data_IF_200249757189
#
_entry.id   IF_200249757189
#
_cell.length_a   1.000
_cell.length_b   1.000
_cell.length_c   1.000
_cell.angle_alpha   90.00
_cell.angle_beta   90.00
_cell.angle_gamma   90.00
#
_symmetry.space_group_name_H-M   'P 1'
#
loop_
_entity.id
_entity.type
_entity.pdbx_description
1 polymer ?
#
# COMPACT_ATOMS: atom_id res chain seq x y z
N UNK A 1 -23.13 -15.65 -9.45
CA UNK A 1 -23.31 -14.79 -9.42
C UNK A 1 -22.10 -13.68 -8.71
N UNK A 2 -20.46 -13.70 -9.38
CA UNK A 2 -19.67 -12.53 -8.73
C UNK A 2 -19.94 -11.75 -8.78
N UNK A 3 -20.04 -10.68 -7.29
CA UNK A 3 -20.16 -9.22 -7.90
C UNK A 3 -18.73 -8.94 -8.66
N UNK A 4 -19.18 -7.76 -9.66
CA UNK A 4 -18.35 -7.01 -10.06
C UNK A 4 -17.22 -6.42 -9.00
N UNK A 5 -15.71 -6.77 -9.59
CA UNK A 5 -14.27 -6.60 -8.61
C UNK A 5 -14.61 -5.01 -8.89
N UNK A 6 -14.22 -3.90 -7.55
CA UNK A 6 -14.54 -2.83 -7.59
C UNK A 6 -14.15 -1.70 -9.03
N UNK A 7 -15.17 -1.17 -9.46
CA UNK A 7 -14.88 -0.18 -10.42
C UNK A 7 -14.82 0.59 -9.59
N UNK A 8 -13.86 0.82 -8.81
CA UNK A 8 -13.79 2.02 -7.47
C UNK A 8 -12.77 2.80 -7.39
N UNK A 9 -11.65 2.93 -8.31
CA UNK A 9 -11.55 4.81 -8.56
C UNK A 9 -12.40 5.24 -9.76
N UNK A 10 -13.01 6.01 -9.55
CA UNK A 10 -13.68 6.99 -11.42
C UNK A 10 -12.31 6.86 -11.91
N UNK A 11 -12.61 6.51 -13.13
CA UNK A 11 -11.25 6.22 -14.20
C UNK A 11 -10.30 7.48 -14.82
N UNK A 12 -10.18 7.91 -13.35
CA UNK A 12 -9.61 9.47 -13.45
C UNK A 12 -9.48 10.34 -11.85
N UNK A 13 -8.96 9.54 -10.79
CA UNK A 13 -8.89 9.70 -9.64
C UNK A 13 -7.37 10.21 -9.52
N UNK A 14 -7.22 10.94 -8.56
CA UNK A 14 -5.77 11.11 -8.63
C UNK A 14 -5.40 10.70 -7.30
N UNK A 15 -4.22 9.85 -7.26
CA UNK A 15 -3.37 9.00 -6.09
C UNK A 15 -2.78 9.69 -5.60
N UNK A 16 -1.67 10.24 -6.43
CA UNK A 16 -0.51 10.87 -5.96
C UNK A 16 -0.18 11.38 -4.73
N UNK A 17 -1.06 11.65 -3.41
CA UNK A 17 -1.20 12.10 -2.36
C UNK A 17 -1.76 10.82 -1.44
N UNK A 18 -1.98 9.32 -2.55
CA UNK A 18 -2.64 8.06 -1.56
C UNK A 18 -1.90 7.52 -0.47
N UNK A 19 -2.16 6.74 0.75
CA UNK A 19 -1.36 6.28 1.51
C UNK A 19 -1.00 5.06 0.79
N UNK A 20 -0.06 4.25 1.08
CA UNK A 20 -0.07 2.55 0.91
C UNK A 20 -0.66 2.33 2.51
N UNK A 21 -1.93 1.36 2.24
CA UNK A 21 -2.26 0.58 3.40
C UNK A 21 -1.24 -0.38 4.07
N UNK A 22 -1.01 -0.60 5.27
CA UNK A 22 -0.30 -1.11 5.65
C UNK A 22 -1.44 -2.14 6.82
N UNK A 23 -0.97 -3.75 6.66
CA UNK A 23 -2.00 -4.92 7.53
C UNK A 23 -1.16 -6.30 7.80
N UNK A 24 -1.82 -6.81 9.06
CA UNK A 24 -0.97 -7.67 10.04
C UNK A 24 -1.57 -9.22 9.44
N UNK A 25 -0.97 -10.14 9.05
CA UNK A 25 -1.06 -11.43 9.45
C UNK A 25 -0.66 -12.03 10.77
N UNK A 26 -0.18 -11.24 11.28
CA UNK A 26 1.11 -12.29 12.88
C UNK A 26 0.20 -10.74 13.81
N UNK A 27 0.29 -11.70 15.30
CA UNK A 27 0.10 -10.50 16.42
C UNK A 27 1.14 -9.38 16.33
N UNK A 28 0.97 -8.32 16.05
CA UNK A 28 1.84 -7.48 15.82
C UNK A 28 1.70 -6.52 17.50
N UNK A 29 2.31 -6.28 18.50
CA UNK A 29 2.23 -5.28 19.07
C UNK A 29 2.17 -3.48 18.79
N UNK A 30 1.23 -3.46 19.90
CA UNK A 30 1.15 -1.56 19.04
C UNK A 30 2.54 -1.04 19.05
N UNK A 31 3.06 -1.31 20.47
CA UNK A 31 4.90 -0.15 20.21
C UNK A 31 5.73 -0.75 19.01
N UNK A 32 5.37 -1.76 18.38
CA UNK A 32 6.03 -2.33 17.45
C UNK A 32 5.64 -2.56 15.90
N UNK A 33 4.23 -2.04 15.94
CA UNK A 33 3.65 -1.25 14.77
C UNK A 33 3.17 0.20 14.50
N UNK A 34 3.97 1.13 16.15
CA UNK A 34 3.88 2.41 16.00
C UNK A 34 5.65 2.97 15.94
N UNK A 35 6.31 1.84 15.68
CA UNK A 35 8.18 1.60 15.84
C UNK A 35 7.80 1.50 13.89
N UNK A 36 7.09 0.42 13.67
CA UNK A 36 7.05 0.26 12.35
C UNK A 36 6.70 1.55 11.47
N UNK A 37 5.51 2.20 11.61
CA UNK A 37 4.91 2.98 10.76
C UNK A 37 5.96 4.05 10.66
N UNK A 38 6.43 4.72 12.04
CA UNK A 38 7.51 5.76 12.56
C UNK A 38 8.69 5.62 11.38
N UNK A 39 9.26 4.36 11.76
CA UNK A 39 10.20 3.87 10.43
C UNK A 39 9.74 3.63 8.71
N UNK A 40 8.85 3.77 8.25
CA UNK A 40 7.99 4.02 6.72
C UNK A 40 8.16 4.81 6.87
N UNK A 41 7.66 6.24 7.48
CA UNK A 41 7.10 7.36 7.28
C UNK A 41 8.35 8.26 7.52
N UNK A 42 9.68 8.17 8.12
CA UNK A 42 10.83 8.90 8.45
C UNK A 42 11.12 9.75 7.66
N UNK A 43 11.70 9.30 6.20
CA UNK A 43 12.03 9.68 5.52
C UNK A 43 11.10 10.53 4.11
N UNK A 44 9.68 10.04 4.44
CA UNK A 44 9.08 10.67 3.85
C UNK A 44 8.19 12.23 4.67
N UNK A 45 8.11 11.78 5.77
CA UNK A 45 7.81 13.36 6.40
C UNK A 45 9.00 14.05 6.75
N UNK A 46 10.47 13.98 6.46
CA UNK A 46 10.93 14.97 6.28
C UNK A 46 11.71 15.53 4.92
N UNK A 47 10.71 14.93 3.77
CA UNK A 47 10.69 15.56 2.83
C UNK A 47 9.94 16.09 2.06
N UNK A 48 8.23 15.77 2.43
CA UNK A 48 7.18 16.59 2.17
C UNK A 48 7.15 17.98 3.30
N UNK A 49 5.72 18.29 2.91
CA UNK A 49 5.46 19.38 3.49
C UNK A 49 4.80 19.02 4.62
N UNK A 50 4.57 19.41 6.10
CA UNK A 50 3.66 18.84 6.86
C UNK A 50 2.21 18.72 7.11
N UNK A 51 1.72 19.13 5.51
CA UNK A 51 0.34 19.15 5.85
C UNK A 51 -0.05 17.71 4.79
N UNK A 52 1.28 17.08 4.33
CA UNK A 52 1.17 15.94 3.13
C UNK A 52 1.00 14.57 4.39
N UNK A 53 -0.20 13.73 3.73
CA UNK A 53 -0.36 12.49 4.12
C UNK A 53 0.68 11.23 4.71
N UNK A 54 0.79 10.56 5.67
CA UNK A 54 2.12 9.80 5.91
C UNK A 54 1.58 8.81 4.44
N UNK A 55 2.81 8.52 3.85
CA UNK A 55 3.46 7.53 2.92
C UNK A 55 2.66 6.32 3.13
N UNK A 56 2.60 5.68 4.46
CA UNK A 56 2.15 4.52 4.86
C UNK A 56 1.36 4.28 6.14
N UNK A 57 0.29 4.26 6.70
CA UNK A 57 -0.39 3.82 7.42
C UNK A 57 -1.52 2.99 7.59
N UNK A 58 -2.41 2.46 8.84
CA UNK A 58 -2.96 1.52 9.23
C UNK A 58 -4.92 2.12 8.95
N UNK A 59 -4.98 0.88 7.70
CA UNK A 59 -6.54 1.27 7.65
C UNK A 59 -7.28 1.40 8.78
N UNK A 60 -9.06 1.43 8.60
CA UNK A 60 -9.25 1.29 10.09
C UNK A 60 -9.78 -0.05 10.19
N UNK A 61 -9.51 -1.40 9.53
CA UNK A 61 -9.55 -3.00 9.67
C UNK A 61 -7.87 -3.32 9.53
N UNK A 62 -6.99 -3.59 9.99
CA UNK A 62 -5.75 -3.62 9.62
C UNK A 62 -5.26 -5.24 10.12
N UNK A 63 -5.98 -5.18 11.19
CA UNK A 63 -5.28 -6.99 11.63
C UNK A 63 -6.08 -8.09 11.52
N UNK A 64 -5.28 -8.91 10.89
CA UNK A 64 -5.95 -10.31 10.00
C UNK A 64 -4.83 -11.40 10.95
N UNK A 65 -4.36 -10.97 11.90
CA UNK A 65 -4.27 -12.42 12.53
C UNK A 65 -4.27 -13.83 12.47
N UNK A 66 -3.85 -14.61 12.00
CA UNK A 66 -4.42 -15.95 12.21
C UNK A 66 -4.94 -16.29 10.74
N UNK A 67 -5.33 -15.24 10.34
CA UNK A 67 -6.22 -15.34 8.90
C UNK A 67 -5.38 -15.91 7.16
N UNK A 68 -5.66 -15.86 5.99
CA UNK A 68 -4.84 -15.82 4.76
C UNK A 68 -4.72 -14.15 3.95
N UNK A 69 -3.65 -14.58 3.10
CA UNK A 69 -3.30 -13.12 2.57
C UNK A 69 -4.53 -12.55 2.00
N UNK A 70 -5.94 -13.63 1.07
CA UNK A 70 -6.82 -13.38 0.63
C UNK A 70 -7.68 -12.42 1.22
N UNK A 71 -7.96 -12.85 2.21
CA UNK A 71 -8.51 -12.29 3.33
C UNK A 71 -8.27 -10.52 3.55
N UNK A 72 -6.71 -10.48 3.36
CA UNK A 72 -6.82 -8.90 2.97
C UNK A 72 -6.80 -8.30 1.92
N UNK A 73 -6.85 -9.04 0.78
CA UNK A 73 -7.08 -9.15 -0.93
C UNK A 73 -8.41 -7.98 -0.74
N UNK A 74 -9.27 -8.86 0.00
CA UNK A 74 -10.35 -8.89 0.04
C UNK A 74 -10.92 -7.50 0.15
N UNK A 75 -10.37 -7.10 1.83
CA UNK A 75 -10.51 -6.19 2.64
C UNK A 75 -9.75 -4.92 1.89
N UNK A 76 -8.57 -4.85 1.39
CA UNK A 76 -8.39 -3.96 0.66
C UNK A 76 -8.85 -3.72 -0.64
N UNK A 77 -9.48 -4.57 -1.36
CA UNK A 77 -10.88 -4.43 -2.39
C UNK A 77 -11.81 -3.77 -2.28
N UNK A 78 -12.17 -3.47 -0.80
CA UNK A 78 -13.50 -3.27 -0.27
C UNK A 78 -13.24 -1.72 0.58
N UNK A 79 -12.26 -1.77 0.91
CA UNK A 79 -11.75 -0.29 1.51
C UNK A 79 -12.31 0.97 0.79
N UNK A 80 -13.11 1.85 1.53
CA UNK A 80 -13.55 3.11 0.81
C UNK A 80 -12.31 3.66 0.95
N UNK A 81 -11.45 3.92 -0.78
CA UNK A 81 -10.46 5.01 -0.61
C UNK A 81 -10.77 6.33 -0.47
N UNK A 82 -11.69 6.83 0.27
CA UNK A 82 -11.86 8.08 0.52
C UNK A 82 -12.10 8.82 -0.80
N UNK A 83 -13.07 9.88 -1.28
CA UNK A 83 -12.66 10.40 -2.66
C UNK A 83 -13.66 11.81 -1.85
N UNK A 84 -12.04 12.85 -2.12
CA UNK A 84 -12.02 13.97 -2.46
C UNK A 84 -12.77 14.82 -3.45
N UNK A 85 -13.45 15.28 -4.07
CA UNK A 85 -13.53 16.22 -5.54
C UNK A 85 -12.69 17.25 -5.52
N UNK A 86 -12.14 17.29 -6.62
CA UNK A 86 -11.15 18.57 -7.33
C UNK A 86 -12.34 19.01 -8.28
N UNK A 87 -11.90 20.72 -8.23
CA UNK A 87 -12.54 21.89 -9.28
C UNK A 87 -11.33 22.13 -10.46
N UNK A 88 -10.14 21.08 -10.33
CA UNK A 88 -9.38 21.21 -11.33
C UNK A 88 -9.63 20.09 -12.80
N UNK A 89 -8.97 20.56 -13.73
CA UNK A 89 -9.35 19.93 -15.14
C UNK A 89 -8.47 18.76 -15.05
N UNK A 90 -7.64 18.05 -14.32
CA UNK A 90 -6.62 17.20 -14.47
C UNK A 90 -7.39 15.32 -13.90
N UNK A 91 -7.97 15.72 -12.68
CA UNK A 91 -8.20 14.45 -12.12
C UNK A 91 -9.92 14.63 -11.43
N UNK A 92 -10.70 13.77 -11.36
CA UNK A 92 -12.55 14.06 -10.93
C UNK A 92 -12.29 14.11 -9.10
N UNK A 93 -10.52 13.75 -8.70
CA UNK A 93 -10.94 14.05 -7.15
C UNK A 93 -9.76 13.43 -6.52
N UNK A 94 -8.81 13.66 -5.49
CA UNK A 94 -8.69 12.57 -4.86
C UNK A 94 -9.08 11.75 -3.90
N UNK A 95 -7.89 10.65 -3.79
CA UNK A 95 -8.52 9.18 -2.70
C UNK A 95 -7.14 9.39 -1.85
N UNK A 96 -7.64 8.97 -0.68
CA UNK A 96 -6.77 8.57 0.03
C UNK A 96 -6.08 7.55 0.73
N UNK A 97 -6.27 6.11 -0.24
CA UNK A 97 -5.64 4.95 -0.38
C UNK A 97 -5.07 4.37 -1.48
N UNK A 98 -3.93 4.09 -1.50
CA UNK A 98 -3.33 3.72 -2.69
C UNK A 98 -4.38 2.33 -3.31
N UNK A 99 -4.52 1.88 -4.15
CA UNK A 99 -5.88 1.24 -4.24
C UNK A 99 -5.99 -0.42 -5.43
N UNK A 100 -4.30 -0.23 -5.29
CA UNK A 100 -3.71 -1.62 -6.07
C UNK A 100 -2.89 -2.15 -5.80
N UNK A 101 -2.03 -1.50 -4.64
CA UNK A 101 -1.34 -2.11 -3.68
C UNK A 101 -1.24 -1.90 -2.09
N UNK A 102 -0.77 -2.53 -1.27
CA UNK A 102 -0.64 -2.75 0.43
C UNK A 102 0.75 -3.56 0.70
N UNK A 103 0.89 -3.77 1.77
CA UNK A 103 1.70 -3.59 2.64
C UNK A 103 1.57 -4.71 4.01
N UNK A 104 2.06 -6.00 4.11
CA UNK A 104 1.62 -6.85 4.81
C UNK A 104 3.04 -6.99 5.65
N UNK A 105 2.39 -7.05 6.82
CA UNK A 105 3.73 -7.56 7.83
C UNK A 105 2.76 -9.19 8.33
N UNK A 106 4.37 -9.66 8.23
CA UNK A 106 4.22 -11.59 8.56
C UNK A 106 4.95 -11.96 9.44
N UNK A 107 6.11 -11.41 9.80
CA UNK A 107 6.89 -11.40 10.63
C UNK A 107 7.33 -10.42 11.80
N UNK A 108 7.31 -10.78 13.14
CA UNK A 108 8.00 -9.52 14.36
C UNK A 108 9.45 -9.36 13.94
N UNK A 109 10.13 -10.26 12.94
CA UNK A 109 11.92 -9.67 13.03
C UNK A 109 11.72 -9.31 11.23
N UNK A 110 10.52 -8.18 11.22
CA UNK A 110 10.46 -7.36 10.31
C UNK A 110 11.42 -6.64 9.49
N UNK A 111 12.65 -6.30 10.73
CA UNK A 111 13.61 -5.37 10.61
C UNK A 111 14.63 -6.55 9.52
N UNK A 112 14.81 -7.55 9.88
CA UNK A 112 15.67 -7.99 9.50
C UNK A 112 15.10 -9.10 8.35
N UNK A 113 13.82 -9.42 8.33
CA UNK A 113 13.04 -10.23 7.36
C UNK A 113 12.27 -9.49 6.23
N UNK A 114 11.86 -8.36 6.25
CA UNK A 114 11.33 -7.31 5.52
C UNK A 114 9.85 -7.76 5.85
N UNK A 115 9.31 -6.42 4.40
CA UNK A 115 8.20 -6.66 4.70
C UNK A 115 7.09 -7.48 3.13
N UNK A 116 5.99 -7.84 3.06
CA UNK A 116 5.71 -8.24 2.07
C UNK A 116 4.75 -6.94 1.45
N UNK A 117 5.57 -6.76 -0.11
CA UNK A 117 4.50 -5.49 -0.96
C UNK A 117 3.60 -6.69 -1.92
N UNK A 118 2.59 -5.99 -1.68
CA UNK A 118 1.43 -6.84 -2.55
C UNK A 118 0.40 -5.93 -3.47
N UNK A 119 0.62 -6.54 -4.89
CA UNK A 119 0.07 -5.69 -5.97
C UNK A 119 -1.22 -6.30 -6.37
N UNK A 120 -2.45 -5.96 -6.62
CA UNK A 120 -3.57 -6.53 -7.10
C UNK A 120 -4.21 -5.69 -8.10
N UNK A 121 -3.40 -5.99 -9.68
CA UNK A 121 -4.57 -5.82 -10.84
C UNK A 121 -5.23 -6.84 -11.75
N UNK A 122 -6.47 -5.71 -11.79
CA UNK A 122 -8.07 -5.69 -12.32
C UNK A 122 -7.86 -5.71 -13.53
N UNK A 123 -6.76 -4.63 -14.26
CA UNK A 123 -7.37 -4.47 -15.72
C UNK A 123 -7.19 -5.22 -17.26
N UNK A 124 -6.41 -6.43 -16.63
CA UNK A 124 -5.78 -7.23 -18.16
C UNK A 124 -5.76 -8.66 -17.42
N UNK A 125 -7.77 -8.88 -17.66
CA UNK A 125 -8.38 -10.03 -17.84
C UNK A 125 -8.26 -11.40 -17.55
N UNK A 126 -7.59 -10.99 -16.12
CA UNK A 126 -7.26 -12.10 -15.56
C UNK A 126 -6.91 -11.52 -13.73
N UNK A 127 -7.25 -11.85 -12.98
CA UNK A 127 -6.26 -11.23 -11.43
C UNK A 127 -5.00 -11.14 -11.43
N UNK A 128 -3.98 -10.29 -11.80
CA UNK A 128 -3.16 -10.32 -11.67
C UNK A 128 -2.43 -9.89 -10.38
N UNK A 129 -2.14 -11.48 -9.21
CA UNK A 129 -1.72 -11.11 -7.96
C UNK A 129 -0.37 -10.87 -7.81
N UNK A 130 0.51 -9.76 -7.73
CA UNK A 130 2.35 -10.36 -7.30
C UNK A 130 2.37 -9.87 -5.92
N UNK A 131 3.02 -10.53 -5.47
CA UNK A 131 3.84 -9.99 -4.11
C UNK A 131 5.24 -10.34 -3.99
N UNK A 132 6.03 -9.52 -3.31
CA UNK A 132 7.71 -9.96 -3.03
C UNK A 132 8.09 -9.40 -1.49
N UNK A 133 8.85 -9.61 -1.23
CA UNK A 133 9.75 -9.38 0.34
C UNK A 133 10.79 -8.18 -0.63
N UNK A 134 10.70 -7.13 0.72
CA UNK A 134 11.20 -5.81 0.46
C UNK A 134 11.98 -5.63 1.96
N UNK A 135 12.87 -5.18 2.42
CA UNK A 135 14.12 -4.49 3.17
C UNK A 135 13.12 -3.24 3.57
N UNK A 136 12.90 -2.89 4.49
CA UNK A 136 12.37 -1.66 5.35
C UNK A 136 13.46 -0.51 4.77
N UNK A 137 14.44 -0.64 5.09
CA UNK A 137 15.45 0.36 4.74
C UNK A 137 15.25 0.96 2.84
N UNK A 138 14.85 -0.06 2.23
CA UNK A 138 14.47 0.33 1.06
C UNK A 138 13.18 1.04 0.99
N UNK A 139 12.30 0.83 1.88
CA UNK A 139 10.41 0.86 1.90
C UNK A 139 10.67 3.06 1.39
N UNK A 140 11.31 3.49 2.06
CA UNK A 140 10.64 4.53 1.29
C UNK A 140 10.93 5.38 -0.18
N UNK A 141 12.40 4.62 -0.93
CA UNK A 141 12.21 4.83 -2.00
C UNK A 141 11.76 3.99 -2.69
N UNK A 142 11.82 2.74 -2.85
CA UNK A 142 10.30 2.20 -3.30
C UNK A 142 8.91 2.50 -3.35
N UNK A 143 8.82 2.99 -2.15
CA UNK A 143 7.14 3.69 -2.24
C UNK A 143 6.85 4.67 -2.88
N UNK A 144 7.99 5.77 -2.38
CA UNK A 144 8.12 7.02 -3.05
C UNK A 144 8.00 7.10 -4.49
N UNK A 145 8.90 6.17 -4.71
CA UNK A 145 9.10 5.91 -6.54
C UNK A 145 7.70 5.70 -7.39
N UNK A 146 6.98 4.67 -6.45
CA UNK A 146 5.66 4.12 -6.82
C UNK A 146 4.68 5.34 -6.87
N UNK A 147 4.69 6.03 -5.73
CA UNK A 147 3.57 7.30 -5.77
C UNK A 147 3.78 7.95 -6.65
N UNK A 148 4.94 8.46 -7.03
CA UNK A 148 5.11 9.53 -8.01
C UNK A 148 4.96 9.08 -9.67
N UNK A 149 4.62 7.66 -9.61
CA UNK A 149 5.10 7.25 -11.44
C UNK A 149 6.71 7.18 -11.77
N UNK A 150 7.33 7.01 -10.62
CA UNK A 150 9.01 6.96 -11.54
C UNK A 150 9.46 5.69 -11.45
N UNK A 151 8.34 4.71 -10.80
CA UNK A 151 8.94 3.14 -10.58
C UNK A 151 7.45 2.22 -11.71
N UNK A 152 7.84 1.06 -11.79
CA UNK A 152 6.98 0.27 -12.32
C UNK A 152 7.12 -0.54 -11.24
N UNK A 153 5.36 -1.33 -11.32
CA UNK A 153 6.00 -2.77 -10.22
C UNK A 153 6.82 -3.79 -10.75
N UNK A 154 6.97 -3.74 -11.81
CA UNK A 154 7.68 -5.03 -12.09
C UNK A 154 9.43 -4.68 -11.80
N UNK A 155 10.12 -3.07 -12.10
CA UNK A 155 10.85 -2.45 -12.00
C UNK A 155 11.03 -2.49 -10.30
N UNK A 156 10.37 -2.48 -9.37
CA UNK A 156 10.04 -2.16 -8.10
C UNK A 156 10.73 -3.98 -7.58
N UNK A 157 10.03 -4.44 -8.09
CA UNK A 157 9.84 -6.31 -7.53
C UNK A 157 11.64 -6.66 -8.35
N UNK A 158 12.09 -6.05 -9.29
CA UNK A 158 13.36 -6.17 -9.66
C UNK A 158 14.49 -5.54 -8.82
N UNK A 159 14.56 -4.61 -8.66
CA UNK A 159 15.15 -3.60 -8.11
C UNK A 159 15.09 -3.48 -6.29
N UNK A 160 14.47 -4.18 -5.59
CA UNK A 160 14.15 -4.19 -4.10
C UNK A 160 13.54 -5.31 -3.76
N UNK A 161 13.05 -6.51 -4.77
CA UNK A 161 13.14 -7.87 -4.14
C UNK A 161 14.01 -8.63 -3.64
N UNK A 162 13.62 -8.87 -2.60
CA UNK A 162 14.62 -9.98 -2.01
C UNK A 162 14.59 -11.12 -2.11
N UNK A 163 14.96 -12.10 -2.70
CA UNK A 163 14.73 -13.65 -3.08
C UNK A 163 14.37 -14.31 -1.91
N UNK A 164 13.33 -15.25 -2.14
CA UNK A 164 12.82 -16.44 -1.24
C UNK A 164 14.40 -17.28 -0.62
#
# INVERSE_FOLDING_TARGET
>A
MFYRLALLCSSNANWDEASFAIYTLITLPASSLSALLTTLNDEWTQNMTDEAPPLVRTPPVYDFTGTSLREVVQAHSALDKGFTPRDDSGADGNIQWYPTAFIVVTSLDWRERGLVFVYVDGEDSGFAMEKFVFMVDDAYLMLSSLSFGDESLAGSRENYGVGE
#
